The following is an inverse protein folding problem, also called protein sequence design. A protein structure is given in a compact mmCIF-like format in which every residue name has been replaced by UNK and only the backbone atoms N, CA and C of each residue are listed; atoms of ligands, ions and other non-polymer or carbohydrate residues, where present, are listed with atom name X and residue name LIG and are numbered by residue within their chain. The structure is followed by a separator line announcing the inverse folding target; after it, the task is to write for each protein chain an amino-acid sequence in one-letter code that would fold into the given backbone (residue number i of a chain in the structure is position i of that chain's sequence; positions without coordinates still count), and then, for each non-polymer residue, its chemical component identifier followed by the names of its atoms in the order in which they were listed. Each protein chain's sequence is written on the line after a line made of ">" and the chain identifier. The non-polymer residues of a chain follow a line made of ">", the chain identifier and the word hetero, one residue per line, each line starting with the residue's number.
data_IF_620129715823
#
_entry.id   IF_620129715823
#
_cell.length_a   1.000
_cell.length_b   1.000
_cell.length_c   1.000
_cell.angle_alpha   90.00
_cell.angle_beta   90.00
_cell.angle_gamma   90.00
#
_symmetry.space_group_name_H-M   'P 1'
#
loop_
_entity.id
_entity.type
_entity.pdbx_description
1 polymer ?
#
# COMPACT_ATOMS: atom_id res chain seq x y z
N UNK A 1 -2.22 -24.03 24.95
CA UNK A 1 -2.35 -23.01 26.49
C UNK A 1 -2.42 -22.31 26.53
N UNK A 2 -4.00 -21.12 26.51
CA UNK A 2 -3.87 -20.26 26.23
C UNK A 2 -3.17 -18.93 26.81
N UNK A 3 -1.87 -18.31 25.97
CA UNK A 3 -1.43 -17.07 26.05
C UNK A 3 -2.44 -16.22 26.05
N UNK A 4 -3.50 -16.03 27.07
CA UNK A 4 -3.97 -14.71 27.59
C UNK A 4 -2.99 -13.74 28.34
N UNK A 5 -1.98 -13.23 26.59
CA UNK A 5 -1.02 -12.08 27.55
C UNK A 5 -1.78 -10.94 27.52
N UNK A 6 -2.23 -10.05 28.45
CA UNK A 6 -1.98 -9.32 28.87
C UNK A 6 -0.99 -7.96 27.67
N UNK A 7 -2.07 -7.16 26.99
CA UNK A 7 -1.05 -6.22 26.36
C UNK A 7 -0.86 -5.17 27.37
N UNK A 8 0.85 -5.79 28.05
CA UNK A 8 1.67 -5.35 28.56
C UNK A 8 2.57 -4.45 27.71
N UNK A 9 2.69 -4.33 26.43
CA UNK A 9 3.36 -3.14 25.41
C UNK A 9 3.18 -3.08 24.03
N UNK A 10 2.54 -2.57 23.42
CA UNK A 10 1.91 -2.60 22.04
C UNK A 10 3.20 -2.85 21.27
N UNK A 11 4.53 -2.39 21.73
CA UNK A 11 6.00 -2.94 20.98
C UNK A 11 6.80 -3.81 21.95
N UNK A 12 6.13 -4.92 22.12
CA UNK A 12 7.01 -5.66 22.83
C UNK A 12 7.66 -6.44 22.15
N UNK A 13 9.45 -6.01 22.66
CA UNK A 13 10.62 -6.81 22.02
C UNK A 13 10.59 -8.30 21.71
N UNK A 14 10.04 -8.98 21.93
CA UNK A 14 10.23 -10.10 21.24
C UNK A 14 9.49 -10.70 19.35
N UNK A 15 8.45 -9.83 19.52
CA UNK A 15 7.57 -9.08 18.46
C UNK A 15 8.25 -8.01 17.47
N UNK A 16 8.81 -6.77 18.09
CA UNK A 16 8.96 -6.26 17.27
C UNK A 16 10.54 -5.48 18.28
N UNK A 17 11.62 -5.94 17.48
CA UNK A 17 12.86 -6.00 17.91
C UNK A 17 13.54 -4.82 17.93
N UNK A 18 13.99 -3.77 19.07
CA UNK A 18 14.38 -2.55 18.73
C UNK A 18 15.72 -2.55 17.59
N UNK A 19 15.49 -2.33 16.29
CA UNK A 19 16.59 -1.93 15.41
C UNK A 19 16.72 -0.57 15.05
N UNK A 20 17.80 0.18 14.90
CA UNK A 20 17.52 1.69 14.53
C UNK A 20 17.49 2.15 13.57
N UNK A 21 17.57 1.43 12.58
CA UNK A 21 16.93 1.71 11.21
C UNK A 21 16.22 0.99 10.62
N UNK A 22 15.27 0.28 11.42
CA UNK A 22 14.29 -1.30 10.24
C UNK A 22 13.25 -1.19 11.56
N UNK A 23 11.79 -1.41 11.23
CA UNK A 23 10.65 -1.70 11.93
C UNK A 23 10.38 -3.21 11.75
N UNK A 24 10.59 -4.27 12.27
CA UNK A 24 10.40 -5.47 12.18
C UNK A 24 9.60 -6.16 13.36
N UNK A 25 8.45 -6.87 12.61
CA UNK A 25 7.60 -7.98 13.47
C UNK A 25 7.87 -9.33 12.52
N UNK A 26 8.22 -10.13 13.99
CA UNK A 26 9.10 -11.34 13.82
C UNK A 26 7.58 -12.36 13.89
N UNK A 27 6.29 -11.85 14.18
CA UNK A 27 5.08 -13.05 14.19
C UNK A 27 3.63 -11.83 13.98
N UNK A 28 2.80 -12.23 13.35
CA UNK A 28 1.85 -11.74 12.61
C UNK A 28 0.78 -11.70 13.93
N UNK A 29 -0.20 -10.90 13.86
CA UNK A 29 -1.05 -11.22 15.22
C UNK A 29 -2.49 -10.67 14.19
N UNK A 30 -3.46 -11.14 14.53
CA UNK A 30 -5.25 -10.98 14.11
C UNK A 30 -5.16 -9.47 14.83
N UNK A 31 -5.16 -9.37 16.15
CA UNK A 31 -6.02 -8.02 17.29
C UNK A 31 -5.34 -7.16 17.10
N UNK A 32 -4.62 -6.62 16.02
CA UNK A 32 -3.60 -5.23 16.15
C UNK A 32 -3.49 -4.76 15.01
N UNK A 33 -3.88 -5.87 14.00
CA UNK A 33 -3.96 -5.70 12.23
C UNK A 33 -4.03 -4.17 11.77
N UNK A 34 -5.12 -3.18 11.91
CA UNK A 34 -4.69 -2.09 11.74
C UNK A 34 -4.12 -1.20 12.60
N UNK A 35 -3.37 -1.34 13.39
CA UNK A 35 -2.04 -0.51 13.90
C UNK A 35 -1.09 -1.14 13.25
N UNK A 36 -0.52 -2.19 13.40
CA UNK A 36 0.55 -2.90 12.03
C UNK A 36 0.31 -2.49 10.51
N UNK A 37 -1.00 -2.50 10.14
CA UNK A 37 -1.07 -1.96 8.56
C UNK A 37 -0.71 -0.46 8.85
N UNK A 38 -0.51 0.59 9.43
CA UNK A 38 -0.59 1.60 9.74
C UNK A 38 0.83 2.03 9.95
N UNK A 39 1.33 0.99 10.71
CA UNK A 39 2.97 1.05 10.91
C UNK A 39 4.53 0.73 9.83
N UNK A 40 3.44 -0.11 8.72
CA UNK A 40 4.27 -0.17 8.09
C UNK A 40 3.75 -0.48 6.94
N UNK A 41 3.02 0.76 6.60
CA UNK A 41 2.51 1.66 5.34
C UNK A 41 3.56 2.43 4.56
N UNK A 42 3.69 2.23 3.45
CA UNK A 42 4.57 2.44 2.37
C UNK A 42 3.97 3.83 1.26
N UNK A 43 4.60 4.71 1.41
CA UNK A 43 4.44 6.22 0.65
C UNK A 43 5.27 7.14 0.59
N UNK A 44 4.95 7.98 -0.66
CA UNK A 44 6.26 8.96 -1.34
C UNK A 44 5.09 10.94 -1.26
N UNK A 45 3.85 10.67 -0.28
CA UNK A 45 3.46 12.23 -0.49
C UNK A 45 2.27 12.18 -1.45
N UNK A 46 2.45 11.43 -2.66
CA UNK A 46 1.03 11.21 -3.32
C UNK A 46 0.47 9.79 -3.46
N UNK A 47 1.09 9.01 -3.07
CA UNK A 47 0.42 7.60 -3.22
C UNK A 47 0.71 6.93 -1.40
N UNK A 48 0.01 6.54 -0.79
CA UNK A 48 -0.10 5.84 0.31
C UNK A 48 -0.29 4.50 -0.04
N UNK A 49 0.04 3.34 0.91
CA UNK A 49 -0.59 2.09 0.46
C UNK A 49 0.21 1.43 2.00
N UNK A 50 -0.92 0.95 2.78
CA UNK A 50 -1.45 0.32 4.14
C UNK A 50 -0.40 -0.84 3.83
N UNK A 51 0.28 -1.06 5.22
CA UNK A 51 0.82 -2.26 5.29
C UNK A 51 0.32 -3.68 5.33
N UNK A 52 -0.92 -4.08 4.78
CA UNK A 52 -1.75 -4.81 4.51
C UNK A 52 -1.00 -5.80 3.99
N UNK A 53 -1.23 -7.62 4.09
CA UNK A 53 -0.84 -8.87 3.66
C UNK A 53 -1.58 -8.53 1.83
N UNK A 54 -0.36 -9.27 1.35
CA UNK A 54 -0.82 -9.13 -0.32
C UNK A 54 -1.65 -10.26 -0.24
N UNK A 55 -2.01 -11.01 0.66
CA UNK A 55 -3.38 -12.28 -0.13
C UNK A 55 -4.56 -11.61 0.29
N UNK A 56 -4.43 -10.68 1.14
CA UNK A 56 -5.92 -9.33 0.80
C UNK A 56 -7.36 -10.42 1.53
N UNK A 57 -6.99 -11.43 1.84
CA UNK A 57 -8.08 -12.43 2.78
C UNK A 57 -8.64 -11.44 4.58
N UNK A 58 -7.53 -11.50 5.07
CA UNK A 58 -7.22 -10.41 6.23
C UNK A 58 -6.63 -9.67 6.82
N UNK A 59 -7.21 -7.98 6.34
CA UNK A 59 -6.58 -6.60 6.53
C UNK A 59 -8.07 -6.07 7.21
N UNK A 60 -7.37 -5.49 8.61
CA UNK A 60 -8.69 -4.50 8.97
C UNK A 60 -9.20 -3.81 8.18
N UNK A 61 -8.02 -3.15 7.60
CA UNK A 61 -8.39 -1.80 6.03
C UNK A 61 -7.65 -1.94 4.90
N UNK A 62 -7.96 -2.57 4.19
CA UNK A 62 -6.74 -2.99 2.85
C UNK A 62 -6.62 -1.50 1.94
N UNK A 63 -6.26 -0.18 2.62
CA UNK A 63 -6.02 1.24 2.19
C UNK A 63 -5.02 1.01 1.45
N UNK A 64 -5.58 1.73 0.26
CA UNK A 64 -4.40 2.79 -1.17
C UNK A 64 -5.11 3.77 -1.50
N UNK A 65 -4.23 5.08 -1.48
CA UNK A 65 -4.78 6.21 -1.32
C UNK A 65 -4.03 7.14 -2.24
N UNK A 66 -4.79 7.86 -2.70
CA UNK A 66 -3.77 8.66 -3.78
C UNK A 66 -4.50 10.42 -2.91
N UNK A 67 -3.08 11.11 -2.72
CA UNK A 67 -3.37 12.47 -2.33
C UNK A 67 -4.50 13.43 -3.31
N UNK A 68 -5.39 14.15 -2.42
CA UNK A 68 -6.10 14.82 -2.96
C UNK A 68 -7.47 14.38 -3.89
N UNK A 69 -7.59 12.32 -3.98
CA UNK A 69 -8.27 11.88 -4.65
C UNK A 69 -9.40 11.75 -3.47
N UNK A 70 -10.29 12.41 -3.89
CA UNK A 70 -11.80 12.26 -2.83
C UNK A 70 -13.44 12.34 -3.34
N UNK A 71 -14.27 12.27 -2.76
CA UNK A 71 -15.34 12.42 -3.11
C UNK A 71 -16.34 13.47 -2.32
N UNK A 72 -17.26 13.76 -2.91
CA UNK A 72 -18.00 15.16 -2.24
C UNK A 72 -19.30 14.70 -1.59
N UNK A 73 -19.78 15.06 -0.96
CA UNK A 73 -20.96 15.11 0.04
C UNK A 73 -21.82 16.42 0.44
N UNK A 74 -22.87 16.32 0.59
CA UNK A 74 -23.90 17.60 1.34
C UNK A 74 -23.75 17.70 2.35
N UNK A 75 -23.22 18.71 3.24
CA UNK A 75 -23.46 19.30 4.85
C UNK A 75 -24.43 19.31 5.10
N UNK A 76 -25.59 18.93 5.99
CA UNK A 76 -26.90 18.59 6.43
C UNK A 76 -26.30 18.83 7.80
N UNK A 77 -26.89 20.38 8.34
CA UNK A 77 -26.59 20.99 9.35
C UNK A 77 -28.11 20.93 10.16
N UNK A 78 -28.46 20.72 11.78
CA UNK A 78 -29.54 20.84 12.24
C UNK A 78 -30.37 21.90 12.30
N UNK A 79 -29.48 23.10 12.16
CA UNK A 79 -29.85 24.85 12.17
C UNK A 79 -28.45 25.24 11.27
N UNK A 80 -29.51 26.11 10.21
CA UNK A 80 -28.80 26.87 9.03
C UNK A 80 -28.26 28.32 9.67
N UNK A 81 -26.92 28.99 9.40
CA UNK A 81 -26.15 29.73 9.56
C UNK A 81 -25.21 30.23 8.28
N UNK A 82 -25.34 31.55 8.36
CA UNK A 82 -24.26 32.26 7.40
C UNK A 82 -22.87 31.78 7.76
N UNK A 83 -22.12 31.04 6.42
CA UNK A 83 -20.75 30.98 6.54
C UNK A 83 -20.61 29.55 7.16
N UNK A 84 -21.88 28.44 7.58
CA UNK A 84 -21.65 27.25 7.53
C UNK A 84 -20.71 27.04 6.21
N UNK A 85 -20.26 25.61 6.34
CA UNK A 85 -19.57 24.63 5.37
C UNK A 85 -20.70 23.83 4.22
N UNK A 86 -20.77 23.96 3.21
CA UNK A 86 -22.32 23.67 2.76
C UNK A 86 -21.73 21.79 1.95
N UNK A 87 -20.55 21.58 1.34
CA UNK A 87 -20.19 20.59 1.10
C UNK A 87 -19.00 19.98 1.86
N UNK A 88 -19.05 18.52 2.11
CA UNK A 88 -17.78 17.82 2.96
C UNK A 88 -17.47 17.18 1.85
N UNK A 89 -16.15 16.87 1.74
CA UNK A 89 -15.19 16.37 1.14
C UNK A 89 -14.52 15.03 2.04
N UNK A 90 -14.08 13.83 1.19
CA UNK A 90 -13.65 12.84 2.20
C UNK A 90 -12.55 11.99 1.15
N UNK A 91 -11.55 11.66 1.54
CA UNK A 91 -10.47 11.02 0.91
C UNK A 91 -10.91 9.58 0.68
N UNK A 92 -11.04 9.05 -0.30
CA UNK A 92 -11.93 8.07 -1.01
C UNK A 92 -10.29 6.83 -1.04
N UNK A 93 -10.77 5.35 -0.78
CA UNK A 93 -9.52 4.43 -1.13
C UNK A 93 -9.73 4.02 -2.95
N UNK A 94 -8.53 4.36 -3.43
CA UNK A 94 -8.22 4.01 -4.78
C UNK A 94 -7.84 2.54 -4.93
N UNK A 95 -8.17 2.59 -6.36
CA UNK A 95 -8.70 0.84 -6.40
C UNK A 95 -7.57 0.13 -6.25
N UNK A 96 -7.28 -1.01 -5.16
CA UNK A 96 -6.22 -1.38 -4.57
C UNK A 96 -5.57 -3.01 -5.31
N UNK A 97 -4.41 -2.55 -5.85
CA UNK A 97 -3.61 -3.17 -6.49
C UNK A 97 -2.60 -4.14 -5.57
N UNK A 98 -2.72 -3.86 -3.93
CA UNK A 98 -2.00 -5.05 -3.31
C UNK A 98 -2.08 -6.39 -3.24
N UNK A 99 -2.99 -6.92 -3.75
CA UNK A 99 -3.62 -8.12 -3.73
C UNK A 99 -2.80 -9.56 -4.84
N UNK A 100 -2.43 -10.07 -4.48
CA UNK A 100 -1.30 -11.20 -4.86
C UNK A 100 -1.94 -12.14 -4.05
N UNK A 101 -3.03 -13.08 -4.22
CA UNK A 101 -3.48 -14.12 -3.58
C UNK A 101 -2.62 -15.80 -4.57
N UNK A 102 -2.20 -16.46 -3.16
CA UNK A 102 -1.76 -17.42 -3.44
C UNK A 102 -2.24 -18.58 -2.65
N UNK A 103 -2.62 -19.78 -3.95
CA UNK A 103 -3.30 -21.03 -3.68
C UNK A 103 -1.88 -22.24 -3.50
N UNK A 104 -1.79 -23.32 -2.93
CA UNK A 104 -0.54 -24.10 -2.95
C UNK A 104 -1.58 -25.57 -3.04
N UNK A 105 -1.87 -26.77 -3.76
CA UNK A 105 -2.48 -27.73 -3.62
C UNK A 105 -4.03 -27.35 -3.32
N UNK A 106 -4.36 -26.40 -4.30
CA UNK A 106 -5.63 -25.87 -3.63
C UNK A 106 -6.13 -24.76 -2.16
N UNK A 107 -5.16 -25.10 -1.55
CA UNK A 107 -4.96 -24.28 -0.37
C UNK A 107 -4.43 -23.43 -0.52
N UNK A 108 -5.16 -21.94 0.23
CA UNK A 108 -4.96 -20.24 0.18
C UNK A 108 -4.13 -20.58 1.25
N UNK A 109 -2.68 -19.67 1.03
CA UNK A 109 -2.29 -18.39 2.34
C UNK A 109 -3.50 -17.49 2.83
N UNK A 110 -3.54 -17.70 4.26
CA UNK A 110 -4.44 -16.99 5.13
C UNK A 110 -3.42 -17.42 6.40
N UNK A 111 -2.81 -15.53 6.53
CA UNK A 111 -2.02 -15.49 7.54
C UNK A 111 -2.70 -15.66 9.06
N UNK A 112 -4.12 -15.36 9.01
CA UNK A 112 -4.34 -16.15 10.80
C UNK A 112 -4.90 -17.27 11.34
N UNK A 113 -4.25 -18.20 9.94
CA UNK A 113 -4.42 -19.69 10.45
C UNK A 113 -3.64 -20.41 9.51
N UNK A 114 -2.45 -19.67 8.97
CA UNK A 114 -1.07 -20.62 8.53
C UNK A 114 -0.52 -21.25 9.69
N UNK A 115 -0.07 -22.17 9.72
CA UNK A 115 0.99 -22.79 9.87
C UNK A 115 2.49 -22.47 9.84
N UNK A 116 2.77 -21.17 10.42
CA UNK A 116 3.82 -20.44 10.16
C UNK A 116 5.32 -21.06 11.24
N UNK A 117 6.24 -21.40 10.49
CA UNK A 117 7.28 -21.93 11.12
C UNK A 117 8.44 -20.70 11.09
N UNK A 118 8.52 -19.77 10.19
CA UNK A 118 9.58 -18.81 10.57
C UNK A 118 8.09 -17.43 10.05
N UNK A 119 8.59 -16.86 10.16
CA UNK A 119 8.16 -15.07 9.48
C UNK A 119 9.21 -13.56 10.15
N UNK A 120 9.29 -12.84 9.03
CA UNK A 120 9.48 -11.88 9.66
C UNK A 120 8.74 -10.77 8.30
N UNK A 121 8.27 -9.40 8.81
CA UNK A 121 8.19 -8.60 7.96
C UNK A 121 8.79 -6.89 8.28
N UNK A 122 9.37 -6.49 7.55
CA UNK A 122 10.55 -5.29 7.98
C UNK A 122 10.18 -4.32 7.11
N UNK A 123 10.35 -3.27 7.56
CA UNK A 123 10.78 -1.87 6.51
C UNK A 123 11.96 -1.13 6.94
N UNK A 124 13.04 -0.96 6.09
CA UNK A 124 14.45 -0.41 6.04
C UNK A 124 14.03 0.78 5.99
N UNK A 125 14.70 1.81 6.44
CA UNK A 125 14.24 3.17 6.68
C UNK A 125 15.21 3.94 5.68
N UNK A 126 16.50 2.84 5.34
CA UNK A 126 17.67 3.81 4.57
C UNK A 126 17.00 2.85 2.97
N UNK A 127 16.24 2.45 2.97
CA UNK A 127 15.89 1.55 1.65
C UNK A 127 14.21 1.96 1.03
N UNK A 128 13.48 2.07 2.27
CA UNK A 128 11.73 2.72 1.60
C UNK A 128 11.36 1.39 1.37
N UNK A 129 11.56 0.02 1.54
CA UNK A 129 11.18 -1.35 0.90
C UNK A 129 10.58 -1.44 2.23
N UNK A 130 9.20 -2.52 2.43
CA UNK A 130 8.58 -3.31 2.98
C UNK A 130 9.25 -4.47 2.46
N UNK A 131 9.36 -5.27 3.44
CA UNK A 131 9.88 -7.01 3.05
C UNK A 131 8.99 -7.77 3.70
N UNK A 132 8.47 -8.44 3.25
CA UNK A 132 8.01 -9.74 4.25
C UNK A 132 8.76 -11.15 3.99
N UNK A 133 9.07 -12.39 4.98
CA UNK A 133 9.36 -13.68 4.89
C UNK A 133 8.98 -14.18 5.42
N UNK A 134 8.39 -15.60 5.01
CA UNK A 134 7.83 -16.62 5.53
C UNK A 134 7.80 -17.77 5.40
N UNK A 135 7.73 -18.90 6.25
CA UNK A 135 7.75 -20.49 5.91
C UNK A 135 6.90 -21.14 6.46
N UNK A 136 6.13 -21.00 5.08
CA UNK A 136 4.57 -21.59 5.22
C UNK A 136 4.64 -23.29 5.40
N UNK A 137 3.59 -24.26 6.48
CA UNK A 137 3.97 -25.39 6.25
C UNK A 137 1.99 -25.58 5.70
N UNK A 138 1.52 -26.29 4.14
CA UNK A 138 0.69 -26.12 4.11
C UNK A 138 -0.40 -27.41 4.81
N UNK A 139 -1.35 -27.23 4.72
CA UNK A 139 -2.44 -28.62 6.00
C UNK A 139 -1.68 -29.93 5.07
N UNK A 140 -1.75 -29.74 3.63
CA UNK A 140 -1.03 -31.25 2.90
C UNK A 140 0.47 -31.20 3.29
N UNK A 141 1.13 -30.57 4.37
CA UNK A 141 2.40 -30.96 5.26
C UNK A 141 3.71 -30.34 4.18
N UNK A 142 3.29 -29.64 2.91
CA UNK A 142 4.82 -29.28 2.21
C UNK A 142 5.08 -27.80 3.10
N UNK A 143 6.28 -27.61 2.68
CA UNK A 143 6.85 -26.54 3.39
C UNK A 143 7.25 -25.64 1.82
N UNK A 144 6.91 -24.47 2.09
CA UNK A 144 6.77 -23.13 1.22
C UNK A 144 7.24 -21.85 1.32
N UNK A 145 8.06 -21.59 1.25
CA UNK A 145 8.91 -19.69 1.26
C UNK A 145 7.88 -19.23 0.35
N UNK A 146 7.29 -18.06 1.40
CA UNK A 146 7.35 -16.90 0.55
C UNK A 146 8.03 -15.47 1.15
N UNK A 147 8.18 -15.35 -0.18
CA UNK A 147 8.81 -13.56 -0.16
C UNK A 147 8.34 -12.55 -0.79
N UNK A 148 7.79 -11.61 -0.22
CA UNK A 148 6.90 -10.60 -0.44
C UNK A 148 7.92 -8.73 -0.44
N UNK A 149 8.17 -8.17 -1.46
CA UNK A 149 8.40 -6.64 -1.18
C UNK A 149 7.55 -5.57 -1.81
N UNK A 150 7.47 -4.93 -1.06
CA UNK A 150 6.88 -3.31 -1.70
C UNK A 150 7.22 -1.77 -1.34
N UNK A 151 7.33 -1.22 -2.37
CA UNK A 151 8.06 -0.28 -2.53
C UNK A 151 6.92 1.05 -3.28
N UNK A 152 6.48 2.27 -2.78
CA UNK A 152 5.88 3.63 -3.60
C UNK A 152 7.05 4.23 -3.54
N UNK A 153 7.17 4.57 -4.64
CA UNK A 153 9.02 5.52 -5.43
C UNK A 153 8.97 6.33 -5.21
N UNK A 154 9.99 7.00 -4.24
CA UNK A 154 10.86 8.54 -3.78
C UNK A 154 11.12 9.50 -5.26
N UNK A 155 11.27 8.87 -6.15
CA UNK A 155 11.38 9.23 -7.44
C UNK A 155 10.85 9.81 -8.30
N UNK A 156 9.62 8.62 -8.70
CA UNK A 156 8.60 8.53 -9.61
C UNK A 156 7.12 8.80 -9.37
N UNK A 157 6.53 10.07 -8.65
CA UNK A 157 5.43 9.95 -7.86
C UNK A 157 4.45 9.20 -8.46
N UNK A 158 3.97 8.76 -9.26
CA UNK A 158 2.96 7.97 -9.73
C UNK A 158 3.06 6.39 -9.41
N UNK A 159 4.64 6.05 -8.84
CA UNK A 159 4.93 4.25 -8.91
C UNK A 159 5.28 3.59 -7.79
N UNK A 160 4.30 2.39 -7.79
CA UNK A 160 4.63 1.60 -6.48
C UNK A 160 5.06 0.10 -7.61
N UNK A 161 6.11 -0.62 -6.63
CA UNK A 161 6.71 -1.71 -6.87
C UNK A 161 7.08 -2.64 -6.01
N UNK A 162 6.52 -4.41 -6.65
CA UNK A 162 6.31 -4.96 -5.88
C UNK A 162 6.93 -6.38 -6.20
N UNK A 163 6.99 -7.42 -5.79
CA UNK A 163 7.75 -8.63 -5.95
C UNK A 163 7.34 -9.50 -5.34
N UNK A 164 7.04 -10.76 -5.15
CA UNK A 164 6.34 -11.66 -4.90
C UNK A 164 6.99 -13.26 -5.11
N UNK A 165 7.51 -14.04 -4.68
CA UNK A 165 8.44 -14.80 -4.52
C UNK A 165 7.92 -16.05 -4.14
N UNK A 166 7.96 -17.07 -4.58
CA UNK A 166 7.45 -18.40 -3.49
C UNK A 166 7.89 -19.45 -4.65
N UNK A 167 9.04 -20.30 -3.42
CA UNK A 167 9.68 -21.53 -3.56
C UNK A 167 9.17 -22.72 -2.75
N UNK A 168 8.70 -23.50 -3.48
CA UNK A 168 8.39 -25.04 -2.91
C UNK A 168 10.01 -25.68 -2.22
N UNK A 169 10.23 -25.97 -0.58
CA UNK A 169 11.03 -26.13 -0.04
C UNK A 169 10.91 -27.94 0.16
N UNK A 170 9.75 -27.84 0.51
CA UNK A 170 9.32 -29.49 0.09
C UNK A 170 8.98 -30.38 -0.76
N UNK A 171 8.39 -30.93 -1.58
CA UNK A 171 8.11 -31.64 -2.53
C UNK A 171 7.60 -30.80 -3.64
N UNK A 172 6.47 -31.28 -4.66
CA UNK A 172 6.38 -30.85 -5.78
C UNK A 172 4.86 -29.98 -5.30
N UNK A 173 4.42 -29.68 -6.28
CA UNK A 173 2.73 -29.05 -6.03
C UNK A 173 2.21 -27.91 -7.14
N UNK A 174 0.54 -28.00 -7.89
CA UNK A 174 0.23 -26.86 -8.36
C UNK A 174 0.10 -25.96 -7.63
N UNK A 175 0.72 -24.30 -8.45
CA UNK A 175 0.71 -23.35 -7.61
C UNK A 175 -0.24 -22.50 -8.09
N UNK A 176 -1.16 -21.83 -7.64
CA UNK A 176 -2.01 -20.91 -8.39
C UNK A 176 -1.35 -19.48 -7.85
N UNK A 177 -1.38 -18.16 -8.60
CA UNK A 177 -0.56 -17.19 -8.13
C UNK A 177 -2.20 -15.90 -8.69
N UNK A 178 -2.82 -15.44 -8.06
CA UNK A 178 -3.55 -14.47 -8.31
C UNK A 178 -3.29 -12.97 -8.45
N UNK A 179 -2.67 -12.47 -9.20
CA UNK A 179 -2.17 -11.15 -8.68
C UNK A 179 -3.90 -10.04 -9.26
N UNK A 180 -3.93 -9.50 -8.23
CA UNK A 180 -5.42 -8.21 -8.38
C UNK A 180 -5.18 -6.60 -8.62
N UNK A 181 -5.84 -5.75 -9.39
CA UNK A 181 -6.69 -4.88 -9.04
C UNK A 181 -8.02 -4.74 -9.16
N UNK A 182 -8.62 -4.09 -7.46
CA UNK A 182 -9.69 -4.17 -7.43
C UNK A 182 -10.57 -2.67 -6.82
N UNK A 183 -11.35 -3.14 -7.03
CA UNK A 183 -12.34 -1.66 -6.47
C UNK A 183 -12.83 -1.69 -5.04
N UNK A 184 -11.96 -1.61 -4.31
CA UNK A 184 -12.43 -2.03 -2.94
C UNK A 184 -13.06 -0.74 -1.99
N UNK A 185 -13.42 0.27 -2.78
CA UNK A 185 -14.10 1.27 -1.96
C UNK A 185 -15.42 0.65 -1.79
N UNK A 186 -16.19 0.25 -3.40
CA UNK A 186 -17.35 -0.01 -3.75
C UNK A 186 -17.71 -1.29 -3.25
N UNK A 187 -16.85 -2.56 -3.30
CA UNK A 187 -16.71 -3.46 -3.19
C UNK A 187 -15.82 -4.19 -1.64
N UNK A 188 -16.58 -5.07 -0.90
CA UNK A 188 -15.89 -6.25 -0.07
C UNK A 188 -15.98 -7.34 -0.77
N UNK A 189 -14.84 -8.03 -1.03
CA UNK A 189 -14.97 -9.24 -1.34
C UNK A 189 -15.34 -10.28 -0.38
N UNK A 190 -15.36 -10.34 0.94
CA UNK A 190 -15.69 -11.38 2.00
C UNK A 190 -16.41 -10.91 2.70
N UNK A 191 -17.32 -10.06 2.92
CA UNK A 191 -19.06 -9.17 2.57
C UNK A 191 -20.24 -10.04 1.71
N UNK A 192 -19.56 -10.18 0.60
CA UNK A 192 -20.02 -9.97 -0.37
C UNK A 192 -21.11 -8.51 -0.68
N UNK A 193 -20.87 -7.48 -0.07
CA UNK A 193 -21.99 -6.17 0.60
C UNK A 193 -20.91 -5.07 -0.03
N UNK A 194 -21.10 -4.01 -0.08
CA UNK A 194 -20.79 -2.81 -0.01
C UNK A 194 -20.14 -2.61 1.04
N UNK A 195 -18.83 -1.95 1.40
CA UNK A 195 -18.15 -1.85 2.32
C UNK A 195 -18.77 -0.67 3.47
N UNK A 196 -19.64 -1.32 4.13
CA UNK A 196 -19.93 -0.54 5.45
C UNK A 196 -18.99 -0.56 6.39
N UNK A 197 -17.98 0.40 6.46
CA UNK A 197 -17.30 0.71 7.78
C UNK A 197 -18.64 1.57 9.10
N UNK A 198 -19.28 0.43 9.49
CA UNK A 198 -19.72 0.80 10.74
C UNK A 198 -18.83 0.89 11.84
N UNK A 199 -18.44 2.42 11.88
CA UNK A 199 -17.50 2.22 13.52
C UNK A 199 -18.03 3.53 13.92
N UNK A 200 -18.10 3.77 15.42
CA UNK A 200 -18.61 5.09 15.84
C UNK A 200 -17.72 6.13 16.24
N UNK A 201 -16.43 6.08 15.30
CA UNK A 201 -15.63 7.29 15.65
C UNK A 201 -15.95 8.28 14.72
N UNK A 202 -16.19 9.27 15.08
CA UNK A 202 -16.85 10.82 13.68
C UNK A 202 -15.60 11.49 13.31
N UNK A 203 -14.33 10.78 13.40
CA UNK A 203 -13.03 11.62 12.74
C UNK A 203 -12.70 9.86 11.42
N UNK A 204 -13.31 8.95 11.36
CA UNK A 204 -13.72 8.52 9.98
C UNK A 204 -14.51 8.52 9.07
N UNK A 205 -13.89 8.35 7.76
CA UNK A 205 -14.89 8.23 6.69
C UNK A 205 -15.58 7.71 6.90
N UNK A 206 -17.35 8.91 7.22
CA UNK A 206 -18.68 8.16 6.93
C UNK A 206 -18.61 7.00 5.57
N UNK A 207 -18.64 5.89 6.20
CA UNK A 207 -19.35 4.92 4.78
C UNK A 207 -20.29 5.55 3.96
N UNK A 208 -19.89 6.14 2.83
CA UNK A 208 -20.68 6.63 0.98
C UNK A 208 -21.80 5.39 1.26
N UNK A 209 -22.98 6.09 0.96
CA UNK A 209 -24.68 5.74 0.76
C UNK A 209 -24.68 4.88 -0.70
N UNK A 210 -23.70 5.60 -1.42
CA UNK A 210 -23.84 5.38 -3.04
C UNK A 210 -22.87 4.67 -3.11
N UNK A 211 -22.47 4.22 -4.60
CA UNK A 211 -21.07 3.84 -5.61
C UNK A 211 -20.55 5.35 -5.64
N UNK A 212 -19.33 5.32 -5.45
CA UNK A 212 -18.51 6.35 -5.45
C UNK A 212 -17.39 6.23 -6.90
N UNK A 213 -17.35 5.00 -6.94
CA UNK A 213 -16.31 5.14 -8.44
C UNK A 213 -17.13 3.97 -9.68
N UNK A 214 -17.15 4.82 -10.64
CA UNK A 214 -17.81 4.78 -11.83
C UNK A 214 -16.41 4.08 -12.92
N UNK A 215 -16.60 2.85 -13.22
CA UNK A 215 -15.83 2.44 -14.27
C UNK A 215 -16.02 2.87 -15.53
N UNK A 216 -15.19 3.67 -16.00
CA UNK A 216 -15.37 4.18 -17.67
C UNK A 216 -14.55 3.33 -18.29
N UNK A 217 -13.49 2.97 -18.27
CA UNK A 217 -12.71 2.26 -18.74
C UNK A 217 -11.96 0.98 -17.88
N UNK A 218 -11.65 -0.35 -18.70
CA UNK A 218 -11.14 -1.17 -18.32
C UNK A 218 -10.26 -2.16 -19.38
N UNK A 219 -9.31 -2.41 -19.57
CA UNK A 219 -8.73 -3.04 -20.73
C UNK A 219 -7.39 -4.07 -20.11
N UNK A 220 -7.06 -5.41 -20.39
CA UNK A 220 -5.62 -5.66 -20.52
C UNK A 220 -5.36 -6.57 -21.59
N UNK A 221 -4.30 -6.95 -21.64
CA UNK A 221 -3.23 -7.47 -22.63
C UNK A 221 -2.39 -8.95 -21.76
N UNK A 222 -1.55 -8.93 -22.64
CA UNK A 222 -1.10 -10.09 -21.42
C UNK A 222 -0.08 -9.96 -20.73
N UNK A 223 0.19 -8.53 -20.72
CA UNK A 223 1.41 -8.16 -20.07
C UNK A 223 0.94 -7.21 -18.95
N UNK A 224 -0.28 -6.08 -19.26
CA UNK A 224 -0.71 -5.08 -18.27
C UNK A 224 -2.14 -5.26 -18.44
N UNK A 225 -2.84 -4.66 -17.27
CA UNK A 225 -3.92 -4.81 -16.73
C UNK A 225 -3.91 -2.88 -16.19
N UNK A 226 -5.38 -2.53 -16.60
CA UNK A 226 -5.58 -1.05 -16.62
C UNK A 226 -6.93 -0.77 -16.18
N UNK A 227 -7.42 -0.26 -15.24
CA UNK A 227 -8.85 0.32 -14.94
C UNK A 227 -8.78 1.39 -14.92
N UNK A 228 -10.09 2.44 -15.10
CA UNK A 228 -10.49 3.65 -14.63
C UNK A 228 -11.21 4.14 -14.64
N UNK A 229 -12.03 4.86 -13.58
CA UNK A 229 -12.83 5.66 -13.28
C UNK A 229 -13.24 6.71 -13.18
N UNK A 230 -14.14 7.30 -12.71
CA UNK A 230 -15.05 8.80 -12.10
C UNK A 230 -15.82 8.32 -11.31
N UNK A 231 -15.36 9.30 -10.29
CA UNK A 231 -15.85 9.70 -8.88
C UNK A 231 -16.92 10.44 -8.98
N UNK A 232 -17.88 9.44 -8.11
CA UNK A 232 -19.36 9.86 -8.50
C UNK A 232 -20.04 11.35 -8.62
N UNK A 233 -19.62 12.02 -7.49
CA UNK A 233 -20.23 13.48 -6.98
C UNK A 233 -19.15 14.25 -7.49
N UNK A 234 -17.70 14.22 -7.12
CA UNK A 234 -16.72 14.89 -7.07
C UNK A 234 -16.44 15.43 -8.68
N UNK A 235 -16.77 14.11 -9.55
CA UNK A 235 -15.91 14.35 -10.68
C UNK A 235 -14.92 14.15 -11.07
N UNK A 236 -13.85 13.52 -10.08
CA UNK A 236 -12.61 13.42 -10.04
C UNK A 236 -12.33 12.41 -11.50
N UNK A 237 -11.49 11.91 -11.82
CA UNK A 237 -10.80 10.96 -12.49
C UNK A 237 -9.74 10.29 -12.11
N UNK A 238 -9.92 8.62 -11.99
CA UNK A 238 -8.59 8.15 -11.83
C UNK A 238 -8.13 6.77 -12.71
N UNK A 239 -7.01 6.68 -12.88
CA UNK A 239 -6.64 5.37 -13.50
C UNK A 239 -5.40 4.84 -13.36
N UNK A 240 -5.64 3.24 -12.94
CA UNK A 240 -4.59 2.53 -12.37
C UNK A 240 -4.33 1.48 -13.53
N UNK A 241 -3.04 0.95 -13.13
CA UNK A 241 -2.33 -0.25 -14.06
C UNK A 241 -1.65 -0.76 -13.52
N UNK A 242 -1.10 -2.01 -13.82
CA UNK A 242 -0.30 -3.08 -13.25
C UNK A 242 0.55 -4.03 -14.49
N UNK A 243 1.75 -3.75 -14.60
CA UNK A 243 2.49 -4.36 -15.15
C UNK A 243 2.94 -5.75 -14.68
N UNK A 244 3.30 -7.20 -15.41
CA UNK A 244 3.33 -8.08 -14.70
C UNK A 244 4.52 -8.83 -15.52
N UNK A 245 6.08 -9.20 -14.54
CA UNK A 245 6.67 -10.47 -15.16
C UNK A 245 6.81 -11.12 -14.30
N UNK A 246 6.83 -12.64 -14.52
CA UNK A 246 6.77 -14.24 -14.23
C UNK A 246 8.37 -14.75 -14.61
N UNK A 247 9.53 -14.78 -13.50
CA UNK A 247 10.83 -15.22 -13.70
C UNK A 247 10.50 -16.75 -12.53
N UNK A 248 10.33 -17.69 -13.62
CA UNK A 248 10.42 -19.24 -13.20
C UNK A 248 11.07 -20.55 -14.27
N UNK A 249 11.95 -21.46 -13.96
CA UNK A 249 11.80 -22.67 -14.65
C UNK A 249 10.83 -23.83 -14.81
N UNK A 250 9.92 -23.21 -14.04
CA UNK A 250 8.75 -24.28 -13.83
C UNK A 250 7.66 -23.94 -15.37
N UNK A 251 6.91 -25.45 -15.43
CA UNK A 251 6.18 -24.90 -16.66
C UNK A 251 4.75 -24.14 -15.84
N UNK A 252 4.16 -23.53 -17.01
CA UNK A 252 3.30 -21.92 -16.64
C UNK A 252 1.97 -22.36 -17.75
N UNK A 253 1.20 -21.42 -17.15
CA UNK A 253 -0.32 -21.22 -18.12
C UNK A 253 -0.26 -19.72 -17.33
N UNK A 254 -0.83 -19.03 -18.21
CA UNK A 254 -0.73 -17.11 -18.05
C UNK A 254 -2.64 -17.06 -18.31
N UNK A 255 -3.20 -16.49 -17.50
CA UNK A 255 -4.74 -16.06 -17.98
C UNK A 255 -4.97 -14.75 -17.36
N UNK A 256 -5.34 -14.10 -17.84
CA UNK A 256 -5.67 -12.31 -17.95
C UNK A 256 -7.20 -12.31 -18.32
N UNK A 257 -7.90 -11.31 -16.99
CA UNK A 257 -8.76 -11.21 -17.51
C UNK A 257 -9.16 -9.65 -16.38
N UNK A 258 -10.06 -8.31 -17.21
CA UNK A 258 -10.59 -7.40 -16.57
C UNK A 258 -12.24 -7.23 -17.20
N UNK A 259 -12.67 -6.92 -15.87
CA UNK A 259 -13.86 -6.11 -15.83
C UNK A 259 -13.96 -4.67 -15.16
N UNK A 260 -15.25 -4.80 -14.98
CA UNK A 260 -15.14 -2.94 -14.63
C UNK A 260 -14.55 -2.60 -13.19
N UNK A 261 -14.94 -3.57 -11.92
CA UNK A 261 -14.41 -3.27 -11.24
C UNK A 261 -13.06 -4.49 -10.34
N UNK A 262 -12.64 -4.94 -11.59
CA UNK A 262 -11.79 -6.31 -11.14
C UNK A 262 -11.02 -6.53 -12.36
N UNK A 263 -9.36 -6.32 -12.15
CA UNK A 263 -8.31 -6.90 -12.99
C UNK A 263 -7.47 -7.94 -12.06
N UNK A 264 -7.67 -8.87 -13.02
CA UNK A 264 -7.13 -10.15 -12.96
C UNK A 264 -5.77 -10.86 -13.48
N UNK A 265 -4.60 -11.19 -13.17
CA UNK A 265 -3.70 -12.02 -14.11
C UNK A 265 -3.24 -12.99 -12.63
N UNK A 266 -3.38 -14.25 -13.49
CA UNK A 266 -3.38 -15.17 -12.92
C UNK A 266 -2.49 -16.49 -13.38
N UNK A 267 -1.42 -16.78 -12.96
CA UNK A 267 -0.34 -18.20 -12.93
C UNK A 267 -1.00 -19.40 -12.33
N UNK A 268 -0.86 -19.93 -13.68
CA UNK A 268 -0.51 -21.66 -12.93
C UNK A 268 0.29 -21.92 -12.91
N UNK A 269 1.02 -22.93 -11.71
CA UNK A 269 2.68 -22.82 -12.20
C UNK A 269 2.42 -24.72 -11.88
N UNK A 270 3.27 -25.43 -12.21
CA UNK A 270 3.58 -26.88 -11.75
C UNK A 270 4.75 -26.37 -11.38
N UNK A 271 4.75 -26.16 -9.86
CA UNK A 271 6.18 -25.73 -8.96
C UNK A 271 6.69 -27.55 -8.52
N UNK A 272 7.93 -27.49 -8.95
CA UNK A 272 9.00 -27.99 -8.54
C UNK A 272 10.11 -27.54 -7.56
N UNK A 273 10.59 -28.38 -6.37
CA UNK A 273 11.11 -28.02 -5.05
C UNK A 273 12.21 -27.25 -5.47
N UNK A 274 12.58 -26.63 -4.37
CA UNK A 274 13.42 -25.59 -4.99
C UNK A 274 13.92 -24.51 -6.39
N UNK A 275 12.93 -24.96 -7.28
CA UNK A 275 12.77 -23.65 -8.75
C UNK A 275 11.50 -22.89 -8.01
N UNK A 276 12.32 -21.84 -7.94
CA UNK A 276 11.63 -20.15 -7.12
C UNK A 276 11.00 -19.99 -8.44
N UNK A 277 9.87 -19.25 -8.41
CA UNK A 277 8.39 -18.44 -8.98
C UNK A 277 8.56 -17.10 -8.42
N UNK A 278 8.90 -16.40 -9.52
CA UNK A 278 9.09 -14.18 -9.04
C UNK A 278 8.09 -13.83 -9.94
N UNK A 279 7.20 -13.48 -9.34
CA UNK A 279 6.58 -12.58 -10.60
C UNK A 279 6.98 -11.13 -9.62
N UNK A 280 7.16 -10.57 -10.51
CA UNK A 280 7.28 -8.68 -10.71
C UNK A 280 6.06 -8.21 -10.57
N UNK A 281 5.61 -7.23 -9.96
CA UNK A 281 4.29 -6.33 -10.43
C UNK A 281 4.75 -4.99 -10.23
N UNK A 282 4.58 -4.21 -11.54
CA UNK A 282 4.45 -2.90 -11.59
C UNK A 282 3.21 -1.71 -11.21
N UNK A 283 3.00 -1.21 -10.92
CA UNK A 283 1.97 -0.63 -10.52
C UNK A 283 2.06 1.13 -10.57
N UNK A 284 1.29 1.64 -11.77
CA UNK A 284 0.74 3.25 -11.66
C UNK A 284 -0.52 3.57 -11.40
N UNK A 285 -0.48 4.84 -10.72
CA UNK A 285 -1.64 5.64 -10.38
C UNK A 285 -1.51 7.17 -10.81
N UNK A 286 -2.85 7.44 -11.56
CA UNK A 286 -2.59 9.05 -12.13
C UNK A 286 -4.26 9.46 -11.98
N UNK A 287 -4.12 10.60 -11.48
CA UNK A 287 -5.26 10.89 -10.80
C UNK A 287 -5.72 12.63 -11.38
N UNK A 288 -6.92 12.88 -11.59
CA UNK A 288 -7.61 14.50 -11.95
C UNK A 288 -8.17 14.94 -11.46
N UNK A 289 -8.59 16.30 -11.15
CA UNK A 289 -9.85 16.73 -11.56
C UNK A 289 -10.62 17.35 -12.20
N UNK A 290 -10.31 17.28 -13.47
CA UNK A 290 -10.85 17.33 -14.80
C UNK A 290 -10.08 16.45 -16.03
N UNK A 291 -9.14 15.79 -16.00
CA UNK A 291 -8.87 14.93 -17.30
C UNK A 291 -9.56 13.70 -17.21
N UNK A 292 -9.89 13.35 -18.71
CA UNK A 292 -10.79 12.08 -18.81
C UNK A 292 -9.82 10.93 -18.36
N UNK A 293 -10.53 9.91 -18.28
CA UNK A 293 -10.00 9.02 -17.85
C UNK A 293 -9.06 7.79 -18.70
N UNK A 294 -9.26 7.78 -20.06
CA UNK A 294 -8.75 7.71 -20.98
C UNK A 294 -7.08 8.41 -21.27
N UNK A 295 -7.19 9.72 -21.16
CA UNK A 295 -6.00 10.30 -21.12
C UNK A 295 -4.76 10.02 -19.62
N UNK A 296 -5.63 9.79 -18.51
CA UNK A 296 -4.75 9.51 -17.38
C UNK A 296 -4.32 7.68 -17.65
N UNK A 297 -5.26 6.73 -18.54
CA UNK A 297 -4.55 5.95 -19.09
C UNK A 297 -3.40 5.78 -19.94
N UNK A 298 -3.20 6.72 -20.84
CA UNK A 298 -2.09 6.72 -21.40
C UNK A 298 -0.73 7.39 -20.55
N UNK A 299 -1.00 8.08 -19.65
CA UNK A 299 0.07 8.51 -18.61
C UNK A 299 0.25 7.00 -17.84
N UNK A 300 -0.75 6.01 -17.26
CA UNK A 300 -0.65 5.08 -16.51
C UNK A 300 0.59 4.17 -17.60
N UNK A 301 0.25 4.19 -18.76
CA UNK A 301 0.90 3.33 -19.69
C UNK A 301 2.15 4.21 -19.91
N UNK A 302 2.40 5.12 -19.99
CA UNK A 302 4.01 5.95 -20.30
C UNK A 302 4.69 5.75 -18.98
N UNK A 303 4.21 5.85 -17.71
CA UNK A 303 4.63 5.16 -16.42
C UNK A 303 5.20 4.23 -16.42
N UNK A 304 4.44 2.80 -17.11
CA UNK A 304 4.74 1.79 -16.82
C UNK A 304 5.75 1.29 -18.06
N UNK A 305 5.86 1.71 -19.46
CA UNK A 305 6.86 1.72 -20.18
C UNK A 305 8.25 2.04 -19.82
N UNK A 306 8.14 3.21 -18.82
CA UNK A 306 9.32 3.32 -18.09
C UNK A 306 10.10 3.03 -17.33
N UNK A 307 9.32 1.91 -16.27
CA UNK A 307 9.57 0.77 -15.75
C UNK A 307 10.20 -0.50 -16.75
N UNK A 308 9.42 -0.90 -17.55
CA UNK A 308 10.01 -1.33 -18.62
C UNK A 308 11.39 -1.41 -19.41
N UNK A 309 11.61 -0.38 -19.87
CA UNK A 309 13.12 0.07 -20.23
C UNK A 309 14.48 0.03 -19.97
N UNK A 310 13.42 0.46 -18.40
CA UNK A 310 14.85 0.82 -17.68
C UNK A 310 14.88 -0.30 -16.34
N UNK A 311 14.23 -1.42 -15.66
CA UNK A 311 14.39 -2.50 -15.50
C UNK A 311 13.64 -2.38 -13.46
N UNK A 312 13.77 -2.96 -12.93
CA UNK A 312 13.61 -2.56 -11.53
C UNK A 312 14.66 -1.94 -11.00
N UNK A 313 15.56 -2.83 -10.98
CA UNK A 313 16.66 -2.31 -10.31
C UNK A 313 17.30 -0.98 -10.49
N UNK A 314 16.75 -0.51 -11.64
CA UNK A 314 17.12 1.07 -11.99
C UNK A 314 16.30 2.02 -10.53
N UNK A 315 15.15 1.59 -10.68
CA UNK A 315 13.78 2.15 -10.02
C UNK A 315 14.10 1.96 -8.40
N UNK A 316 14.97 0.89 -7.54
CA UNK A 316 15.20 0.56 -6.49
C UNK A 316 16.45 1.42 -6.12
N UNK A 317 17.28 1.54 -7.13
CA UNK A 317 18.90 2.05 -6.80
C UNK A 317 18.45 3.48 -6.72
N UNK A 318 17.74 4.39 -7.71
CA UNK A 318 17.38 5.66 -7.21
C UNK A 318 16.95 6.02 -6.20
N UNK A 319 15.75 5.34 -5.63
CA UNK A 319 15.23 5.21 -4.38
C UNK A 319 16.57 4.69 -3.18
N UNK A 320 17.23 4.53 -2.74
CA UNK A 320 18.31 4.51 -2.23
C UNK A 320 19.04 5.62 -2.68
N UNK A 321 19.64 6.20 -3.68
CA UNK A 321 20.41 7.43 -3.74
C UNK A 321 19.14 8.34 -3.01
N UNK A 322 18.01 8.89 -3.41
CA UNK A 322 16.99 9.42 -2.68
C UNK A 322 17.17 9.89 -1.01
N UNK A 323 17.14 8.58 -0.59
CA UNK A 323 16.87 8.09 0.75
C UNK A 323 18.34 8.41 1.27
N UNK A 324 19.41 8.14 0.79
CA UNK A 324 20.92 8.55 1.04
C UNK A 324 20.72 9.74 1.26
N UNK A 325 20.50 10.53 0.21
CA UNK A 325 20.56 11.75 0.25
C UNK A 325 19.31 12.47 1.70
N UNK A 326 18.46 12.28 1.57
CA UNK A 326 17.56 12.34 2.58
C UNK A 326 17.90 12.28 4.17
N UNK A 327 18.66 11.09 4.01
CA UNK A 327 19.17 10.68 5.72
C UNK A 327 20.26 11.65 5.74
N UNK A 328 21.45 11.97 4.99
CA UNK A 328 22.93 12.84 5.24
C UNK A 328 22.34 14.21 5.62
N UNK A 329 20.96 14.43 5.54
CA UNK A 329 20.14 15.63 5.81
C UNK A 329 19.31 16.26 6.74
N UNK A 330 19.12 14.96 6.89
CA UNK A 330 17.41 15.08 8.09
C UNK A 330 17.98 14.09 9.41
N UNK A 331 19.14 12.66 9.57
CA UNK A 331 19.13 12.22 9.96
C UNK A 331 19.42 12.68 11.63
N UNK A 332 19.31 12.29 12.78
CA UNK A 332 19.21 12.71 14.10
C UNK A 332 19.44 11.30 14.86
N UNK A 333 20.99 11.59 15.28
CA UNK A 333 21.27 10.96 16.24
C UNK A 333 21.31 10.55 17.48
N UNK A 334 20.86 9.93 18.24
CA UNK A 334 20.42 10.05 19.70
C UNK A 334 21.45 9.39 20.44
N UNK A 335 22.03 10.52 21.87
CA UNK A 335 22.80 9.65 22.27
C UNK A 335 22.21 8.87 23.88
N UNK A 336 20.82 7.93 23.40
CA UNK A 336 20.44 7.29 23.81
C UNK A 336 20.74 5.79 23.93
N UNK A 337 21.44 5.23 25.52
CA UNK A 337 21.57 3.67 25.52
C UNK A 337 20.87 2.52 24.98
N UNK A 338 19.22 3.38 24.75
CA UNK A 338 18.50 2.19 24.27
C UNK A 338 18.09 2.72 22.93
N UNK A 339 18.41 1.44 22.20
CA UNK A 339 18.36 1.59 20.62
C UNK A 339 16.60 1.55 19.99
N UNK A 340 15.67 1.48 20.75
CA UNK A 340 14.49 1.76 20.58
C UNK A 340 14.23 3.37 20.05
N UNK A 341 14.71 4.35 20.87
CA UNK A 341 14.42 5.26 21.03
C UNK A 341 15.01 6.37 19.88
N UNK A 342 16.12 5.47 19.37
CA UNK A 342 17.14 5.72 18.00
C UNK A 342 16.02 5.49 16.53
N UNK A 343 15.31 4.24 17.30
CA UNK A 343 14.47 3.92 15.64
C UNK A 343 13.41 4.63 15.90
N UNK A 344 12.80 5.23 16.92
CA UNK A 344 11.74 5.66 16.87
C UNK A 344 11.74 7.10 15.93
N UNK A 345 13.00 8.55 16.72
CA UNK A 345 13.32 9.05 15.95
C UNK A 345 13.37 9.30 14.54
N UNK A 346 13.74 7.81 13.93
CA UNK A 346 14.39 7.73 12.52
C UNK A 346 12.91 7.26 12.20
N UNK A 347 12.36 6.31 12.75
CA UNK A 347 10.70 6.12 11.89
C UNK A 347 9.93 7.46 11.57
N UNK A 348 9.97 8.06 12.67
CA UNK A 348 9.21 9.92 12.54
C UNK A 348 9.28 10.31 11.57
N UNK A 349 11.05 10.43 10.89
CA UNK A 349 11.47 10.94 9.99
C UNK A 349 11.33 10.33 9.09
N UNK A 350 11.20 9.33 9.10
CA UNK A 350 11.09 8.12 7.98
C UNK A 350 9.38 9.05 7.39
N UNK A 351 8.71 8.83 8.35
CA UNK A 351 7.61 9.17 7.87
C UNK A 351 7.26 10.34 7.50
N UNK A 352 7.76 11.42 7.65
CA UNK A 352 7.53 12.54 7.42
C UNK A 352 8.08 12.72 5.87
N UNK A 353 9.05 12.38 5.29
CA UNK A 353 9.43 12.03 4.31
C UNK A 353 8.30 11.19 3.76
N UNK A 354 7.97 9.87 3.89
CA UNK A 354 6.54 9.68 2.78
C UNK A 354 5.50 10.36 3.11
N UNK A 355 5.60 10.65 4.34
CA UNK A 355 3.62 12.18 3.95
C UNK A 355 4.30 13.25 3.07
N UNK A 356 5.06 13.68 2.61
CA UNK A 356 5.62 15.18 2.36
C UNK A 356 6.45 14.88 0.80
N UNK A 357 7.01 13.69 0.63
CA UNK A 357 8.56 14.04 -0.43
C UNK A 357 7.94 14.26 -1.99
N UNK A 358 6.60 13.86 -2.29
CA UNK A 358 5.77 14.23 -3.81
C UNK A 358 4.26 14.81 -3.13
N UNK A 359 4.08 15.06 -2.62
CA UNK A 359 3.13 16.41 -1.81
C UNK A 359 2.87 17.24 -3.42
N UNK A 360 4.09 17.97 -3.99
CA UNK A 360 4.42 18.09 -5.39
C UNK A 360 3.38 19.30 -5.27
N UNK A 361 3.02 20.59 -4.16
CA UNK A 361 1.86 21.44 -4.79
C UNK A 361 1.08 21.33 -4.08
N UNK A 362 0.30 19.76 -3.47
CA UNK A 362 -0.69 19.16 -2.47
C UNK A 362 -0.31 19.34 -0.85
N UNK A 363 -0.71 19.61 -0.09
CA UNK A 363 -0.85 19.53 0.88
C UNK A 363 -0.65 18.46 1.60
N UNK A 364 -0.32 18.36 2.78
CA UNK A 364 0.35 17.18 3.90
C UNK A 364 -1.02 16.81 4.41
N UNK A 365 -1.48 15.58 4.26
CA UNK A 365 -2.92 15.23 5.24
C UNK A 365 -2.39 14.87 6.90
N UNK A 366 -3.34 14.94 7.55
CA UNK A 366 -2.67 14.72 9.15
C UNK A 366 -2.43 13.38 9.37
N UNK A 367 -2.91 12.67 8.48
CA UNK A 367 -2.68 11.10 8.76
C UNK A 367 -1.54 10.68 7.89
N UNK A 368 -1.05 11.75 6.84
CA UNK A 368 -0.53 10.73 5.56
C UNK A 368 -1.42 10.29 4.72
N UNK A 369 -0.62 9.53 4.04
CA UNK A 369 -1.50 8.37 3.57
C UNK A 369 -1.44 6.75 3.59
N UNK A 370 -1.46 7.17 4.88
CA UNK A 370 -1.61 5.77 5.94
C UNK A 370 -3.12 4.94 6.15
N UNK A 371 -4.13 5.89 6.46
CA UNK A 371 -5.29 5.69 6.43
C UNK A 371 -6.42 6.65 6.47
N UNK A 372 -7.61 6.53 6.20
CA UNK A 372 -9.03 7.27 6.20
C UNK A 372 -9.06 8.24 7.66
N UNK A 373 -8.43 8.49 8.60
CA UNK A 373 -8.64 9.02 9.58
C UNK A 373 -8.27 10.73 9.12
N UNK A 374 -9.15 11.31 9.52
CA UNK A 374 -9.42 12.46 9.36
C UNK A 374 -9.76 13.31 7.64
N UNK A 375 -9.64 12.14 6.86
CA UNK A 375 -10.60 12.14 5.77
C UNK A 375 -9.80 12.49 5.18
N UNK A 376 -8.17 12.84 4.78
CA UNK A 376 -7.31 13.11 4.14
C UNK A 376 -7.31 14.94 4.32
N UNK A 377 -7.95 14.89 5.11
CA UNK A 377 -7.72 16.51 5.25
C UNK A 377 -6.58 17.42 5.53
N UNK A 378 -5.85 18.41 5.27
CA UNK A 378 -4.80 19.33 5.34
C UNK A 378 -5.59 20.60 6.33
N UNK A 379 -4.79 20.35 7.41
CA UNK A 379 -5.26 21.45 8.89
C UNK A 379 -3.50 22.17 8.65
N UNK A 380 -3.92 22.97 10.10
CA UNK A 380 -2.66 23.71 10.58
C UNK A 380 -1.29 23.09 10.54
N UNK A 381 -1.86 21.57 10.85
CA UNK A 381 -0.72 20.71 11.14
C UNK A 381 0.79 20.59 10.57
N UNK A 382 0.28 21.18 9.07
CA UNK A 382 1.65 21.46 8.07
C UNK A 382 2.14 22.21 7.72
N UNK A 383 1.67 24.02 8.11
CA UNK A 383 2.40 24.62 8.76
C UNK A 383 2.68 24.80 9.75
N UNK A 384 2.11 24.12 11.03
CA UNK A 384 3.26 24.48 11.93
C UNK A 384 4.31 23.39 12.50
N UNK A 385 3.53 21.94 12.14
CA UNK A 385 4.38 20.87 12.76
C UNK A 385 5.48 20.22 11.31
N UNK A 386 5.16 19.74 9.83
CA UNK A 386 5.97 19.37 8.92
C UNK A 386 6.24 20.37 8.03
N UNK A 387 6.17 22.03 7.60
CA UNK A 387 6.88 22.55 7.28
C UNK A 387 7.93 23.21 7.91
N UNK A 388 8.35 23.33 9.31
CA UNK A 388 9.29 24.04 9.98
C UNK A 388 10.62 22.69 9.61
N UNK A 389 10.49 21.70 9.40
CA UNK A 389 10.91 20.47 9.61
C UNK A 389 11.72 20.19 8.13
N UNK A 390 10.71 20.68 6.85
CA UNK A 390 10.94 20.33 5.73
C UNK A 390 12.04 21.83 4.89
N UNK A 391 11.55 23.00 6.08
CA UNK A 391 12.52 24.06 6.05
C UNK A 391 13.99 24.17 5.83
N UNK A 392 14.43 23.23 7.20
CA UNK A 392 15.40 22.82 7.16
C UNK A 392 16.58 21.89 6.69
N UNK A 393 15.34 20.65 6.36
CA UNK A 393 15.70 19.37 5.86
C UNK A 393 15.38 19.01 3.89
N UNK A 394 14.39 20.04 3.37
CA UNK A 394 14.10 19.48 2.78
C UNK A 394 13.35 21.08 1.55
N UNK A 395 13.78 22.25 1.48
CA UNK A 395 13.42 23.42 0.99
C UNK A 395 12.54 23.61 0.08
N UNK A 396 12.44 22.48 -1.02
CA UNK A 396 11.61 23.12 -2.24
C UNK A 396 10.68 22.24 -1.83
N UNK A 397 10.37 21.32 -0.82
CA UNK A 397 9.43 20.64 -0.80
C UNK A 397 8.65 21.71 0.36
N UNK A 398 9.13 22.32 1.02
CA UNK A 398 8.22 22.97 2.31
C UNK A 398 8.04 24.41 0.74
N UNK A 399 8.76 24.86 0.13
CA UNK A 399 8.28 25.43 -0.70
C UNK A 399 6.69 25.02 -1.38
N UNK A 400 6.87 23.82 -1.92
CA UNK A 400 5.98 23.53 -2.61
C UNK A 400 4.26 23.15 -1.47
N UNK A 401 5.02 23.08 -0.29
CA UNK A 401 3.78 22.67 0.59
C UNK A 401 2.95 24.25 1.25
N UNK A 402 3.40 25.40 0.71
CA UNK A 402 3.11 26.40 1.43
C UNK A 402 2.56 27.70 -0.46
N UNK A 403 2.30 26.29 -1.26
CA UNK A 403 1.78 27.20 -2.42
C UNK A 403 1.21 26.65 -2.55
#
# INVERSE_FOLDING_TARGET
>A
MIRERIIRDPLDDDRFPPEPWRLVERFPSKYDLGHTETLFAVGNGYLGMRGSPEEGRESYYSGTFVNGLHETWEIRHAENAYGFARVGQTIINAPSSLMIKLYVDDEPLLLSVADLQDYERSIDFREGVLRRDLIWRTPAGKRVRVRSTRMVSFTERHLALMTFEVTMLEGNAPIAISSQIVNKEDFDELSGKRATVSDDDPRRSRGLAHRVLHSEMYWNSPRRMILGYRVANSGMTVAVGADHVIHTANSLEELDDTAPDQGRKIYRISAEQGQPILVTKAVAYHTSGGIPVRELSDRVRRTLDRVRDRGLEFHYNQQREWLADFWRRSDVEVGSPEPRVQQAVRWSIFQLAQAAARADGSGVPAKGLTGDGYEGHYFWDTEIYVVPFLTLTAPEQARNALR
#
